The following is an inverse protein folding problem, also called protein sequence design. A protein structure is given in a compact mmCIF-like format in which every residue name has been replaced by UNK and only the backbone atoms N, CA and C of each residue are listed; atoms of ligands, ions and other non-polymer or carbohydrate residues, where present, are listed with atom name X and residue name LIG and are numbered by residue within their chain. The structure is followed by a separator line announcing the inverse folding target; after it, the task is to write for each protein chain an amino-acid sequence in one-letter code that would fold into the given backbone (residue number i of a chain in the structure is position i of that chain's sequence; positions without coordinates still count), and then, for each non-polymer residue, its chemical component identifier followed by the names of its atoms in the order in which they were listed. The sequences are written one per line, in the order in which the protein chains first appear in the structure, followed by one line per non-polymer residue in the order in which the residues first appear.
data_IF_251398806716
#
_entry.id   IF_251398806716
#
_cell.length_a   1.000
_cell.length_b   1.000
_cell.length_c   1.000
_cell.angle_alpha   90.00
_cell.angle_beta   90.00
_cell.angle_gamma   90.00
#
_symmetry.space_group_name_H-M   'P 1'
#
loop_
_entity.id
_entity.type
_entity.pdbx_description
1 polymer ?
#
# COMPACT_ATOMS: atom_id res chain seq x y z
N UNK A 1 2.50 4.17 15.82
CA UNK A 1 3.44 3.91 14.43
C UNK A 1 3.45 4.33 13.41
N UNK A 2 4.64 4.12 12.26
CA UNK A 2 4.29 5.00 11.10
C UNK A 2 3.50 4.50 10.38
N UNK A 3 2.97 5.41 9.67
CA UNK A 3 2.12 4.98 8.52
C UNK A 3 2.73 5.68 7.40
N UNK A 4 2.94 4.72 5.82
CA UNK A 4 4.05 4.44 4.91
C UNK A 4 2.60 4.60 3.87
N UNK A 5 2.71 5.46 3.28
CA UNK A 5 2.08 5.82 2.19
C UNK A 5 3.28 5.67 1.12
N UNK A 6 2.95 4.94 -0.05
CA UNK A 6 3.64 4.90 -1.08
C UNK A 6 3.96 6.01 -1.90
N UNK A 7 3.03 6.84 -2.42
CA UNK A 7 3.19 7.86 -2.76
C UNK A 7 4.13 8.78 -1.96
N UNK A 8 4.12 9.05 -0.40
CA UNK A 8 4.69 9.76 0.76
C UNK A 8 6.17 9.53 0.56
N UNK A 9 6.22 8.14 0.50
CA UNK A 9 7.60 7.63 0.15
C UNK A 9 8.46 8.03 -0.59
N UNK A 10 7.93 7.86 -1.84
CA UNK A 10 8.38 8.43 -3.12
C UNK A 10 8.30 10.17 -3.51
N UNK A 11 7.54 11.06 -2.39
CA UNK A 11 7.94 12.36 -2.03
C UNK A 11 9.17 12.77 -1.83
N UNK A 12 8.95 11.79 -0.35
CA UNK A 12 9.73 12.47 0.54
C UNK A 12 11.48 11.93 0.29
N UNK A 13 11.51 11.17 -0.66
CA UNK A 13 12.58 10.28 -1.34
C UNK A 13 13.92 11.43 -2.22
N UNK A 14 12.92 12.80 -3.08
CA UNK A 14 13.52 13.63 -3.01
C UNK A 14 14.39 14.69 -2.03
N UNK A 15 14.16 14.30 -0.86
CA UNK A 15 14.95 15.01 0.33
C UNK A 15 16.51 13.93 0.44
N UNK A 16 16.08 12.85 0.19
CA UNK A 16 17.37 11.98 0.93
C UNK A 16 19.10 11.91 -0.08
N UNK A 17 19.35 13.35 0.54
CA UNK A 17 20.57 13.73 0.02
C UNK A 17 21.96 12.20 -0.57
N UNK A 18 21.92 10.99 0.65
CA UNK A 18 22.63 10.02 0.70
C UNK A 18 22.16 9.16 -0.56
N UNK A 19 20.45 8.50 -0.95
CA UNK A 19 20.29 7.96 -1.17
C UNK A 19 20.45 7.86 -2.78
N UNK A 20 21.39 6.48 -2.96
CA UNK A 20 21.58 6.17 -4.34
C UNK A 20 20.23 6.00 -5.64
N UNK A 21 19.12 5.09 -4.71
CA UNK A 21 18.23 5.40 -5.31
C UNK A 21 17.43 6.12 -5.82
N UNK A 22 17.14 7.12 -5.10
CA UNK A 22 16.79 8.57 -5.03
C UNK A 22 17.66 9.68 -6.20
N UNK A 23 18.89 9.39 -6.17
CA UNK A 23 19.06 9.54 -6.93
C UNK A 23 19.48 9.83 -8.65
N UNK A 24 18.90 8.23 -8.54
CA UNK A 24 18.70 7.60 -9.59
C UNK A 24 17.49 7.97 -10.41
N UNK A 25 16.66 8.25 -9.54
CA UNK A 25 15.05 8.50 -9.72
C UNK A 25 14.75 9.46 -9.65
N UNK A 26 15.66 10.80 -9.25
CA UNK A 26 15.48 12.12 -9.06
C UNK A 26 14.50 12.94 -10.08
N UNK A 27 15.21 12.72 -11.72
CA UNK A 27 14.25 13.11 -12.80
C UNK A 27 12.69 13.14 -12.62
N UNK A 28 12.74 11.78 -12.69
CA UNK A 28 11.46 11.32 -12.66
C UNK A 28 10.41 11.44 -11.15
N UNK A 29 11.05 11.38 -10.32
CA UNK A 29 10.32 12.17 -8.80
C UNK A 29 9.57 13.37 -9.20
N UNK A 30 10.52 14.13 -9.23
CA UNK A 30 10.35 15.57 -9.66
C UNK A 30 9.53 16.08 -10.95
N UNK A 31 9.26 14.94 -11.71
CA UNK A 31 8.74 15.01 -12.99
C UNK A 31 7.09 14.45 -12.51
N UNK A 32 6.79 14.06 -11.84
CA UNK A 32 5.78 13.02 -10.97
C UNK A 32 5.33 12.00 -11.80
N UNK A 33 6.70 11.23 -12.30
CA UNK A 33 6.48 10.07 -13.51
C UNK A 33 5.50 9.02 -12.59
N UNK A 34 4.88 8.27 -13.28
CA UNK A 34 4.79 7.04 -12.50
C UNK A 34 5.97 5.91 -12.43
N UNK A 35 6.75 5.72 -11.35
CA UNK A 35 7.37 4.51 -11.59
C UNK A 35 7.49 3.55 -11.57
N UNK A 36 8.25 2.53 -12.14
CA UNK A 36 8.12 1.32 -12.73
C UNK A 36 8.35 0.48 -11.00
N UNK A 37 7.89 -0.91 -11.29
CA UNK A 37 8.04 -1.74 -9.89
C UNK A 37 9.28 -1.77 -9.28
N UNK A 38 10.57 -2.29 -10.24
CA UNK A 38 11.64 -2.48 -9.37
C UNK A 38 12.34 -1.40 -8.91
N UNK A 39 11.57 0.06 -9.09
CA UNK A 39 12.22 1.32 -8.73
C UNK A 39 11.53 1.83 -7.67
N UNK A 40 10.55 1.82 -7.19
CA UNK A 40 9.39 1.51 -6.11
C UNK A 40 9.83 0.26 -5.09
N UNK A 41 10.29 -0.69 -5.74
CA UNK A 41 10.43 -1.70 -4.70
C UNK A 41 11.91 -1.39 -4.05
N UNK A 42 12.44 -0.65 -4.64
CA UNK A 42 14.19 -0.08 -4.57
C UNK A 42 14.00 0.82 -3.28
N UNK A 43 13.04 1.87 -3.88
CA UNK A 43 12.80 3.10 -2.76
C UNK A 43 11.89 2.47 -1.28
N UNK A 44 11.79 1.50 -1.39
CA UNK A 44 10.51 1.35 -0.17
C UNK A 44 11.54 0.25 0.61
N UNK A 45 12.36 -0.34 -0.38
CA UNK A 45 13.22 -1.16 0.82
C UNK A 45 14.45 0.06 1.54
N UNK A 46 14.67 0.79 0.57
CA UNK A 46 16.07 1.66 1.42
C UNK A 46 15.21 2.57 2.81
N UNK A 47 13.97 2.82 2.39
CA UNK A 47 12.82 3.76 3.47
C UNK A 47 12.91 2.08 4.48
N UNK A 48 12.49 1.38 4.29
CA UNK A 48 11.64 0.19 5.50
C UNK A 48 12.97 0.18 6.21
N UNK A 49 14.22 -0.01 6.55
CA UNK A 49 15.72 -0.69 6.27
C UNK A 49 15.90 0.85 6.94
N UNK A 50 15.20 2.26 7.44
CA UNK A 50 15.77 3.01 8.18
C UNK A 50 14.42 3.66 9.48
N UNK A 51 13.55 3.31 8.75
CA UNK A 51 12.00 3.53 9.84
C UNK A 51 12.34 2.83 11.43
N UNK A 52 12.49 3.39 12.19
CA UNK A 52 11.84 2.43 13.31
C UNK A 52 10.55 1.69 13.10
N UNK A 53 10.98 0.42 13.11
CA UNK A 53 9.78 -0.19 12.87
C UNK A 53 9.24 -1.68 14.49
N UNK A 54 10.00 -1.00 15.49
CA UNK A 54 9.71 -1.81 16.87
C UNK A 54 8.43 -1.85 17.46
N UNK A 55 7.50 -0.51 17.02
CA UNK A 55 6.05 -0.31 17.28
C UNK A 55 4.84 -1.37 16.00
N UNK A 56 5.71 -1.66 15.04
CA UNK A 56 5.00 -2.27 14.05
C UNK A 56 5.09 -0.97 12.83
N UNK A 57 3.98 -1.35 11.58
CA UNK A 57 4.24 -0.07 10.51
C UNK A 57 3.36 -0.38 9.71
N UNK A 58 2.42 0.71 9.09
CA UNK A 58 1.11 0.55 8.35
C UNK A 58 1.69 0.68 6.74
N UNK A 59 1.42 0.18 6.03
CA UNK A 59 1.62 0.43 4.70
C UNK A 59 0.62 0.61 3.73
N UNK A 60 0.72 1.44 3.09
CA UNK A 60 -0.89 2.35 2.40
C UNK A 60 -0.58 2.21 0.63
N UNK A 61 -1.23 1.92 -0.15
CA UNK A 61 -0.83 1.77 -1.73
C UNK A 61 0.13 0.75 -2.06
N UNK A 62 0.65 0.46 -1.28
CA UNK A 62 1.83 -0.75 -1.73
C UNK A 62 1.81 -2.52 -0.86
N UNK A 63 1.76 -3.02 -0.85
CA UNK A 63 2.22 -3.49 -2.41
C UNK A 63 0.52 -3.61 -3.71
N UNK A 64 0.76 -3.41 -4.93
CA UNK A 64 -0.16 -3.44 -5.61
C UNK A 64 -0.43 -4.07 -6.78
N UNK A 65 1.25 -4.51 -6.87
CA UNK A 65 1.44 -5.77 -8.04
C UNK A 65 1.62 -7.12 -7.77
N UNK A 66 1.27 -8.47 -8.37
CA UNK A 66 2.36 -9.08 -7.60
C UNK A 66 3.82 -9.24 -7.21
N UNK A 67 4.42 -8.67 -8.63
CA UNK A 67 5.52 -8.51 -8.29
C UNK A 67 6.18 -7.68 -7.50
N UNK A 68 5.41 -6.39 -6.94
CA UNK A 68 5.91 -5.68 -5.39
C UNK A 68 5.73 -6.23 -4.39
N UNK A 69 4.42 -7.38 -4.21
CA UNK A 69 4.14 -8.31 -3.11
C UNK A 69 5.20 -9.26 -2.88
N UNK A 70 5.59 -10.11 -4.09
CA UNK A 70 6.52 -11.26 -4.11
C UNK A 70 8.28 -10.30 -3.37
N UNK A 71 7.87 -9.20 -3.78
CA UNK A 71 9.69 -8.37 -3.14
C UNK A 71 9.40 -8.12 -1.36
N UNK A 72 8.63 -7.71 -1.72
CA UNK A 72 7.99 -6.87 -0.23
C UNK A 72 8.04 -8.36 0.66
N UNK A 73 7.30 -9.28 0.38
CA UNK A 73 7.37 -10.78 1.01
C UNK A 73 8.75 -10.87 1.38
N UNK A 74 9.89 -11.62 0.09
CA UNK A 74 11.11 -11.66 0.49
C UNK A 74 11.76 -10.64 1.16
N UNK A 75 11.68 -9.03 1.65
CA UNK A 75 12.62 -8.25 1.80
C UNK A 75 11.93 -8.52 3.65
N UNK A 76 10.68 -8.51 3.62
CA UNK A 76 9.94 -8.79 4.95
C UNK A 76 10.48 -10.09 6.04
N UNK A 77 11.08 -11.19 4.93
CA UNK A 77 11.84 -12.07 5.51
C UNK A 77 13.20 -11.88 5.75
N UNK A 78 13.68 -10.99 5.01
CA UNK A 78 14.92 -10.55 5.52
C UNK A 78 14.98 -9.81 6.89
N UNK A 79 14.48 -8.48 6.98
CA UNK A 79 14.24 -8.07 7.84
C UNK A 79 13.48 -8.28 9.36
N UNK A 80 13.26 -10.30 9.30
CA UNK A 80 12.35 -10.76 10.26
C UNK A 80 11.09 -9.73 10.96
N UNK A 81 10.34 -9.56 10.10
CA UNK A 81 9.54 -9.29 10.54
C UNK A 81 8.14 -9.88 10.35
N UNK A 82 6.91 -10.30 11.48
CA UNK A 82 5.93 -10.98 11.74
C UNK A 82 5.16 -11.09 10.18
N UNK A 83 4.33 -11.83 10.46
CA UNK A 83 3.12 -12.00 9.09
C UNK A 83 2.26 -10.92 8.89
N UNK A 84 1.97 -10.16 8.09
CA UNK A 84 1.07 -9.01 8.13
C UNK A 84 -0.33 -9.19 8.50
N UNK A 85 -1.28 -8.30 8.70
CA UNK A 85 -2.25 -8.10 9.06
C UNK A 85 -2.93 -6.98 7.38
N UNK A 86 -3.77 -8.07 6.68
CA UNK A 86 -4.29 -7.38 5.71
C UNK A 86 -5.44 -6.78 5.67
N UNK A 87 -5.64 -5.42 5.71
CA UNK A 87 -7.52 -4.49 5.84
C UNK A 87 -7.58 -4.88 4.53
N UNK A 88 -8.68 -5.42 4.12
CA UNK A 88 -9.46 -5.44 2.68
C UNK A 88 -10.15 -4.22 3.02
N UNK A 89 -10.54 -3.48 2.33
CA UNK A 89 -11.94 -2.64 2.34
C UNK A 89 -12.55 -2.77 0.78
N UNK A 90 -13.78 -3.75 1.59
CA UNK A 90 -14.69 -4.28 0.23
C UNK A 90 -15.86 -3.24 -0.08
N UNK A 91 -15.74 -3.22 -1.33
CA UNK A 91 -16.55 -2.48 -2.18
C UNK A 91 -16.50 -2.83 -3.71
N UNK A 92 -18.13 -2.49 -3.90
CA UNK A 92 -17.93 -2.78 -5.43
C UNK A 92 -17.49 -1.34 -6.29
N UNK A 93 -17.66 -2.19 -7.32
CA UNK A 93 -16.77 -1.16 -8.35
C UNK A 93 -17.66 0.37 -8.73
N UNK A 94 -18.64 0.12 -8.81
CA UNK A 94 -19.88 0.71 -8.85
C UNK A 94 -19.64 1.83 -7.84
N UNK A 95 -19.85 1.84 -6.61
CA UNK A 95 -19.22 2.55 -5.14
C UNK A 95 -17.92 3.27 -5.20
N UNK A 96 -16.61 2.19 -5.87
CA UNK A 96 -15.36 3.00 -6.22
C UNK A 96 -15.20 3.76 -6.87
N UNK A 97 -15.62 3.83 -8.06
CA UNK A 97 -16.03 4.28 -9.49
C UNK A 97 -16.48 5.97 -8.79
N UNK A 98 -18.08 6.03 -8.07
CA UNK A 98 -18.53 7.06 -7.96
C UNK A 98 -17.52 7.81 -6.61
N UNK A 99 -16.39 7.30 -5.80
CA UNK A 99 -15.95 7.93 -4.89
C UNK A 99 -14.56 8.67 -5.69
N UNK A 100 -14.07 7.91 -6.74
CA UNK A 100 -13.18 8.35 -7.08
C UNK A 100 -13.35 9.59 -8.34
N UNK A 101 -15.03 9.34 -8.65
CA UNK A 101 -14.93 10.67 -8.98
C UNK A 101 -15.67 12.67 -8.66
N UNK A 102 -15.89 11.56 -7.34
CA UNK A 102 -16.03 12.59 -6.23
C UNK A 102 -14.96 13.78 -5.91
N UNK A 103 -13.64 13.05 -6.12
CA UNK A 103 -12.50 13.35 -5.18
C UNK A 103 -11.62 14.72 -6.39
N UNK A 104 -11.94 14.63 -7.27
CA UNK A 104 -12.36 15.48 -8.28
C UNK A 104 -10.32 15.49 -8.51
N UNK A 105 -9.70 14.84 -8.91
CA UNK A 105 -8.24 14.50 -8.94
C UNK A 105 -8.18 14.79 -10.79
N UNK A 106 -7.03 15.86 -10.96
CA UNK A 106 -6.29 15.93 -11.89
C UNK A 106 -6.40 14.71 -12.83
N UNK A 107 -6.02 13.89 -12.30
CA UNK A 107 -5.33 12.22 -12.71
C UNK A 107 -6.73 11.61 -12.89
N UNK A 108 -8.10 12.11 -12.03
CA UNK A 108 -9.56 11.10 -12.12
C UNK A 108 -9.97 11.11 -13.71
N UNK A 109 -9.51 10.99 -14.60
CA UNK A 109 -10.17 10.63 -15.92
C UNK A 109 -11.17 9.47 -16.05
N UNK A 110 -12.35 9.35 -16.91
CA UNK A 110 -13.31 7.89 -17.28
C UNK A 110 -12.27 6.80 -17.24
N UNK A 111 -11.26 6.92 -18.18
CA UNK A 111 -10.45 5.95 -18.86
C UNK A 111 -9.12 5.61 -17.73
N UNK A 112 -8.50 6.25 -16.94
CA UNK A 112 -7.79 5.69 -16.09
C UNK A 112 -8.83 5.23 -14.46
N UNK A 113 -9.27 5.86 -13.82
CA UNK A 113 -10.86 4.99 -13.19
C UNK A 113 -10.73 3.59 -13.81
N UNK A 114 -11.11 3.36 -14.73
CA UNK A 114 -11.61 2.14 -15.54
C UNK A 114 -10.13 1.00 -15.20
N UNK A 115 -8.92 1.61 -15.99
CA UNK A 115 -7.81 1.14 -15.75
C UNK A 115 -7.18 0.92 -14.38
N UNK A 116 -7.77 1.51 -13.70
CA UNK A 116 -7.40 1.33 -12.23
C UNK A 116 -8.21 -0.07 -11.68
N UNK A 117 -9.39 -0.18 -12.02
CA UNK A 117 -10.55 -1.12 -11.33
C UNK A 117 -9.71 -2.51 -12.14
N UNK A 118 -9.40 -2.25 -13.46
CA UNK A 118 -8.67 -3.67 -14.38
C UNK A 118 -7.60 -4.19 -14.05
N UNK A 119 -6.54 -3.21 -13.14
CA UNK A 119 -5.50 -3.39 -12.60
C UNK A 119 -5.52 -3.89 -11.42
N UNK A 120 -6.49 -3.30 -10.58
CA UNK A 120 -6.35 -4.28 -9.46
C UNK A 120 -7.12 -5.58 -9.26
N UNK A 121 -8.08 -5.67 -10.27
CA UNK A 121 -8.64 -7.22 -10.70
C UNK A 121 -8.04 -8.10 -10.83
N UNK A 122 -6.89 -7.37 -11.87
CA UNK A 122 -5.94 -8.55 -12.46
C UNK A 122 -4.65 -9.25 -11.51
N UNK A 123 -4.37 -7.75 -10.36
CA UNK A 123 -3.06 -8.23 -9.98
C UNK A 123 -3.43 -8.82 -8.62
N UNK A 124 -4.77 -8.19 -7.58
CA UNK A 124 -5.16 -9.15 -6.59
C UNK A 124 -4.62 -10.06 -5.83
N UNK A 125 -5.41 -11.11 -6.60
CA UNK A 125 -4.74 -12.65 -6.37
C UNK A 125 -3.26 -13.09 -6.90
N UNK A 126 -2.66 -12.01 -7.45
CA UNK A 126 -0.81 -12.17 -7.33
C UNK A 126 -0.50 -11.69 -6.01
N UNK A 127 -1.35 -10.65 -5.53
CA UNK A 127 -0.82 -10.15 -4.09
C UNK A 127 -1.31 -11.13 -2.84
N UNK A 128 -2.77 -11.29 -3.25
CA UNK A 128 -2.87 -12.29 -1.87
C UNK A 128 -1.80 -13.96 -2.24
N UNK A 129 -1.64 -14.42 -2.99
CA UNK A 129 -0.67 -15.54 -2.96
C UNK A 129 0.40 -15.24 -2.61
N UNK A 130 1.23 -14.01 -2.49
CA UNK A 130 2.09 -13.56 -1.90
C UNK A 130 2.48 -13.86 -0.45
N UNK A 131 1.30 -13.42 0.35
CA UNK A 131 0.86 -13.68 1.98
C UNK A 131 -0.09 -14.84 2.30
N UNK A 132 0.79 -16.04 2.12
CA UNK A 132 -0.53 -16.95 2.24
C UNK A 132 -0.49 -16.90 3.90
N UNK A 133 0.09 -16.43 4.65
CA UNK A 133 -0.35 -16.66 6.05
C UNK A 133 -0.48 -15.33 6.72
N UNK A 134 -0.92 -14.38 5.49
CA UNK A 134 -1.25 -13.50 6.57
C UNK A 134 -2.90 -13.07 6.78
N UNK A 135 -2.96 -12.66 7.71
CA UNK A 135 -4.23 -12.40 8.60
C UNK A 135 -5.33 -11.51 7.88
N UNK A 136 -6.12 -11.36 7.07
CA UNK A 136 -7.36 -10.79 6.29
C UNK A 136 -8.36 -10.48 7.15
N UNK A 137 -8.37 -8.93 6.87
CA UNK A 137 -9.43 -8.66 7.54
C UNK A 137 -10.34 -7.99 6.58
N UNK A 138 -11.52 -8.45 6.01
CA UNK A 138 -12.51 -7.52 5.25
C UNK A 138 -13.15 -7.05 6.13
N UNK A 139 -13.76 -5.75 5.56
CA UNK A 139 -13.54 -4.51 6.06
C UNK A 139 -15.13 -4.26 5.30
N UNK A 140 -16.49 -3.50 5.28
CA UNK A 140 -17.12 -3.04 4.44
C UNK A 140 -16.62 -1.83 4.13
N UNK A 141 -16.20 -1.23 3.29
CA UNK A 141 -15.59 -0.14 2.73
C UNK A 141 -16.69 0.80 1.84
N UNK A 142 -18.21 0.41 2.19
CA UNK A 142 -19.50 1.36 1.10
C UNK A 142 -19.61 2.39 2.48
N UNK A 143 -19.33 2.20 4.12
CA UNK A 143 -19.88 2.60 4.32
C UNK A 143 -19.35 4.48 4.86
N UNK A 144 -19.77 5.01 5.96
CA UNK A 144 -19.03 6.32 6.20
C UNK A 144 -17.93 5.66 6.80
N UNK A 145 -16.52 6.98 6.53
CA UNK A 145 -15.30 6.81 7.08
C UNK A 145 -15.05 6.22 8.51
N UNK A 146 -16.64 7.11 9.21
CA UNK A 146 -16.73 7.05 11.02
C UNK A 146 -16.95 5.43 11.32
N UNK A 147 -17.61 4.60 10.26
CA UNK A 147 -17.99 3.38 10.69
C UNK A 147 -16.80 2.49 10.50
N UNK A 148 -16.45 2.91 8.98
CA UNK A 148 -15.62 1.69 8.48
C UNK A 148 -14.01 1.86 9.36
N UNK A 149 -13.94 2.92 10.10
CA UNK A 149 -12.72 3.41 11.09
C UNK A 149 -13.23 2.54 12.28
N UNK A 150 -14.31 2.75 12.91
CA UNK A 150 -14.58 1.75 14.15
C UNK A 150 -14.86 0.30 13.94
N UNK A 151 -14.81 -0.64 12.33
CA UNK A 151 -14.77 -1.53 12.26
C UNK A 151 -13.51 -1.68 12.06
N UNK A 152 -12.48 -1.13 11.09
CA UNK A 152 -10.90 -1.43 11.59
C UNK A 152 -10.64 -1.70 12.98
N UNK A 153 -10.72 -0.91 13.85
CA UNK A 153 -10.52 -0.42 15.35
C UNK A 153 -10.81 -1.89 15.87
N UNK A 154 -12.22 -2.20 15.56
CA UNK A 154 -12.81 -3.31 16.37
C UNK A 154 -12.42 -4.80 16.35
N UNK A 155 -12.19 -4.99 14.86
CA UNK A 155 -11.47 -6.10 14.35
C UNK A 155 -10.12 -6.10 14.60
N UNK A 156 -9.00 -4.87 14.86
CA UNK A 156 -7.86 -4.83 14.90
C UNK A 156 -7.51 -5.17 16.84
N UNK A 157 -8.69 -4.92 17.39
CA UNK A 157 -9.14 -4.99 19.21
C UNK A 157 -9.06 -6.43 19.01
N UNK A 158 -9.80 -6.62 18.44
CA UNK A 158 -10.12 -8.67 18.79
C UNK A 158 -8.89 -9.71 18.41
N UNK A 159 -8.16 -9.35 17.66
CA UNK A 159 -7.13 -9.93 16.65
C UNK A 159 -5.65 -9.85 17.81
N UNK A 160 -5.51 -8.28 18.27
CA UNK A 160 -5.26 -8.04 19.23
C UNK A 160 -5.07 -9.06 20.68
N UNK A 161 -6.29 -9.55 21.00
CA UNK A 161 -6.52 -10.30 22.37
C UNK A 161 -6.14 -11.50 22.10
N UNK A 162 -6.42 -11.78 21.06
CA UNK A 162 -5.90 -13.90 20.28
C UNK A 162 -4.53 -13.91 20.18
N UNK A 163 -3.81 -12.81 19.65
CA UNK A 163 -2.42 -12.62 20.01
C UNK A 163 -1.78 -12.79 21.41
N UNK A 164 -2.43 -12.58 22.66
CA UNK A 164 -1.87 -12.00 23.73
C UNK A 164 -2.20 -13.48 24.52
#
# INVERSE_FOLDING_TARGET
MPYLSASEVVKKSNSWRKSQVSGRLKGQIEAGELLADESLNELMAEYLKKVDMSRGFVLDGYPATKEQAEYLARLSSELKLDPPVAVVLDVSDEIARARMSERRRADDTPERMERRLADYHREMDGVRAAYPNARVLLVDGSQSEKNVSRQIKTMLDALRQELK
#
